data_IF_350667881193
#
_entry.id   IF_350667881193
#
_cell.length_a   1.000
_cell.length_b   1.000
_cell.length_c   1.000
_cell.angle_alpha   90.00
_cell.angle_beta   90.00
_cell.angle_gamma   90.00
#
_symmetry.space_group_name_H-M   'P 1'
#
loop_
_entity.id
_entity.type
_entity.pdbx_description
1 polymer ?
#
# COMPACT_ATOMS: atom_id res chain seq x y z
N UNK A 1 71.19 6.69 40.18
CA UNK A 1 71.62 5.44 39.67
C UNK A 1 70.44 4.63 38.81
N UNK A 2 70.46 4.73 37.21
CA UNK A 2 70.52 3.20 36.53
C UNK A 2 69.69 2.81 37.00
N UNK A 3 68.36 2.84 35.91
CA UNK A 3 68.68 1.98 34.60
C UNK A 3 68.21 0.32 34.73
N UNK A 4 67.24 -0.23 33.60
CA UNK A 4 66.60 -1.29 33.34
C UNK A 4 66.14 -2.46 34.16
N UNK A 5 64.92 -3.02 33.92
CA UNK A 5 64.45 -3.84 32.94
C UNK A 5 63.55 -5.04 32.95
N UNK A 6 62.39 -4.52 32.27
CA UNK A 6 61.25 -5.84 31.86
C UNK A 6 60.46 -6.42 33.06
N UNK A 7 59.45 -6.76 32.20
CA UNK A 7 58.36 -7.64 32.51
C UNK A 7 57.62 -8.07 33.52
N UNK A 8 56.26 -7.28 33.22
CA UNK A 8 55.14 -8.70 33.12
C UNK A 8 54.09 -7.76 32.71
N UNK A 9 53.63 -7.86 30.97
CA UNK A 9 52.54 -7.80 30.65
C UNK A 9 52.29 -9.08 29.84
N UNK A 10 51.19 -9.13 30.75
CA UNK A 10 50.26 -10.14 29.92
C UNK A 10 49.45 -10.92 31.53
N UNK A 11 47.39 -11.09 30.95
CA UNK A 11 46.70 -11.16 31.63
C UNK A 11 45.78 -10.22 32.46
N UNK A 12 45.07 -8.79 31.97
CA UNK A 12 43.57 -8.62 32.11
C UNK A 12 43.22 -8.42 30.50
N UNK A 13 42.33 -9.66 30.25
CA UNK A 13 41.79 -8.97 28.51
C UNK A 13 40.78 -10.05 28.61
N UNK A 14 39.70 -10.50 29.50
CA UNK A 14 38.60 -11.04 28.92
C UNK A 14 37.55 -11.06 29.79
N UNK A 15 37.03 -9.93 30.06
CA UNK A 15 35.52 -9.88 30.55
C UNK A 15 35.36 -8.63 29.97
N UNK A 16 34.95 -8.90 28.70
CA UNK A 16 34.03 -7.87 27.83
C UNK A 16 32.67 -8.55 28.03
N UNK A 17 31.64 -7.45 28.24
CA UNK A 17 30.20 -8.24 28.70
C UNK A 17 30.32 -8.48 27.26
N UNK A 18 29.53 -9.75 26.67
CA UNK A 18 29.02 -10.07 25.37
C UNK A 18 27.57 -9.32 25.68
N UNK A 19 27.64 -7.96 25.15
CA UNK A 19 26.04 -7.65 24.59
C UNK A 19 26.44 -8.37 23.17
N UNK A 20 26.02 -9.19 22.68
CA UNK A 20 25.57 -10.00 21.67
C UNK A 20 24.87 -8.65 20.85
N UNK A 21 25.51 -8.65 19.84
CA UNK A 21 25.08 -7.39 18.46
C UNK A 21 23.85 -8.20 18.43
N UNK A 22 22.98 -8.14 19.17
CA UNK A 22 21.41 -8.47 18.56
C UNK A 22 20.63 -7.23 17.50
N UNK A 23 20.63 -7.85 16.35
CA UNK A 23 20.11 -6.98 15.51
C UNK A 23 18.42 -6.65 16.38
N UNK A 24 18.36 -5.50 16.86
CA UNK A 24 17.22 -4.62 17.07
C UNK A 24 16.04 -5.05 16.44
N UNK A 25 15.93 -6.80 17.16
CA UNK A 25 14.54 -6.75 16.51
C UNK A 25 13.43 -5.74 17.01
N UNK A 26 13.13 -5.12 16.16
CA UNK A 26 12.01 -4.13 16.15
C UNK A 26 10.87 -4.94 16.32
N UNK A 27 10.09 -4.92 17.87
CA UNK A 27 8.80 -5.35 17.98
C UNK A 27 8.06 -4.92 17.16
N UNK A 28 7.34 -5.80 16.40
CA UNK A 28 6.43 -5.84 15.37
C UNK A 28 4.61 -5.30 16.30
N UNK A 29 4.19 -4.29 15.87
CA UNK A 29 2.86 -4.26 16.70
C UNK A 29 1.60 -4.67 15.65
N UNK A 30 0.85 -4.92 16.48
CA UNK A 30 -0.14 -5.92 15.81
C UNK A 30 -1.61 -4.96 16.59
N UNK A 31 -2.17 -4.85 15.44
CA UNK A 31 -3.54 -4.27 15.98
C UNK A 31 -4.50 -4.42 15.02
N UNK A 32 -5.44 -5.11 15.65
CA UNK A 32 -7.20 -5.30 14.79
C UNK A 32 -8.15 -4.20 14.84
N UNK A 33 -8.93 -4.33 13.88
CA UNK A 33 -9.76 -3.37 14.20
C UNK A 33 -11.39 -4.28 14.27
N UNK A 34 -12.00 -3.66 15.77
CA UNK A 34 -13.02 -4.33 15.73
C UNK A 34 -14.36 -4.01 14.96
N UNK A 35 -15.51 -4.51 15.04
CA UNK A 35 -16.71 -4.09 14.23
C UNK A 35 -17.52 -3.05 15.12
N UNK A 36 -17.23 -3.09 16.80
CA UNK A 36 -17.52 -2.08 17.70
C UNK A 36 -16.75 -0.62 17.62
N UNK A 37 -16.36 -0.39 16.39
CA UNK A 37 -15.34 1.03 16.62
C UNK A 37 -14.02 0.76 17.64
N UNK A 38 -13.70 -0.07 18.14
CA UNK A 38 -12.24 -0.47 18.60
C UNK A 38 -10.95 -0.92 18.10
N UNK A 39 -10.20 -0.47 18.16
CA UNK A 39 -8.96 -1.14 18.10
C UNK A 39 -8.10 -1.56 19.11
N UNK A 40 -7.77 -2.84 18.98
CA UNK A 40 -7.11 -3.68 19.85
C UNK A 40 -5.55 -3.99 19.29
N UNK A 41 -4.33 -3.35 20.30
CA UNK A 41 -3.36 -4.21 20.05
C UNK A 41 -2.80 -5.43 20.74
N UNK A 42 -2.26 -6.26 20.02
CA UNK A 42 -1.67 -7.24 20.90
C UNK A 42 -0.50 -7.80 20.64
N UNK A 43 -0.19 -8.40 21.53
CA UNK A 43 1.67 -8.99 21.32
C UNK A 43 1.72 -10.24 20.07
N UNK A 44 2.60 -9.95 19.17
CA UNK A 44 2.80 -10.68 18.03
C UNK A 44 3.10 -11.69 18.02
N UNK A 45 3.51 -12.06 19.46
CA UNK A 45 3.98 -13.26 19.65
C UNK A 45 3.27 -14.23 20.61
N UNK A 46 2.51 -13.49 21.44
CA UNK A 46 1.24 -14.28 22.17
C UNK A 46 -0.01 -14.33 22.08
N UNK A 47 -0.12 -13.61 21.42
CA UNK A 47 -1.91 -12.86 20.74
C UNK A 47 -2.44 -12.49 22.25
N UNK A 48 -1.48 -11.94 23.25
CA UNK A 48 -2.34 -11.48 24.27
C UNK A 48 -2.70 -9.74 23.83
N UNK A 49 -4.01 -9.23 23.80
CA UNK A 49 -4.64 -7.85 24.39
C UNK A 49 -3.10 -7.33 25.36
N UNK A 50 -2.95 -6.37 24.70
CA UNK A 50 -1.71 -5.14 25.50
C UNK A 50 -2.70 -3.83 25.71
N UNK A 51 -3.61 -3.40 24.73
CA UNK A 51 -4.71 -1.94 24.87
C UNK A 51 -5.58 -1.73 24.25
N UNK A 52 -6.85 -1.25 24.62
CA UNK A 52 -7.71 -1.04 23.57
C UNK A 52 -8.03 0.59 23.31
N UNK A 53 -8.20 1.16 22.05
CA UNK A 53 -8.30 2.43 21.36
C UNK A 53 -9.89 2.45 21.03
N UNK A 54 -10.60 3.66 21.52
CA UNK A 54 -11.37 3.74 20.63
C UNK A 54 -11.19 4.72 19.32
N UNK A 55 -12.20 4.51 18.04
CA UNK A 55 -11.90 5.05 17.40
C UNK A 55 -13.20 5.74 16.54
N UNK A 56 -13.27 6.22 15.51
CA UNK A 56 -14.45 6.68 14.63
C UNK A 56 -15.37 5.90 14.44
N UNK A 57 -16.62 5.54 14.32
CA UNK A 57 -17.23 4.16 13.56
C UNK A 57 -17.36 4.24 12.36
N UNK A 58 -16.90 5.33 11.60
CA UNK A 58 -17.10 5.77 10.21
C UNK A 58 -15.22 4.41 9.40
N UNK A 59 -14.23 4.57 10.73
CA UNK A 59 -13.24 3.78 10.49
C UNK A 59 -13.46 2.15 10.33
N UNK A 60 -14.58 1.85 11.11
CA UNK A 60 -14.59 0.43 10.67
C UNK A 60 -15.13 0.45 9.44
N UNK A 61 -15.99 1.23 8.48
CA UNK A 61 -16.51 0.51 7.64
C UNK A 61 -15.38 1.15 6.37
N UNK A 62 -14.75 1.22 6.75
CA UNK A 62 -13.32 1.93 5.74
C UNK A 62 -11.64 1.51 6.46
N UNK A 63 -11.30 0.41 6.29
CA UNK A 63 -10.15 0.05 7.13
C UNK A 63 -9.33 0.94 6.88
N UNK A 64 -9.10 0.66 4.86
CA UNK A 64 -8.39 0.87 4.02
C UNK A 64 -8.03 2.73 4.49
N UNK A 65 -8.85 3.41 5.44
CA UNK A 65 -8.57 4.43 5.58
C UNK A 65 -7.50 5.11 6.80
N UNK A 66 -7.90 3.80 7.39
CA UNK A 66 -5.96 3.61 8.77
C UNK A 66 -5.06 3.43 8.24
N UNK A 67 -4.19 4.43 9.09
CA UNK A 67 -3.10 4.07 8.85
C UNK A 67 -2.25 3.99 10.28
N UNK A 68 -1.40 3.15 10.65
CA UNK A 68 -0.30 3.03 11.52
C UNK A 68 0.52 3.27 11.47
N UNK A 69 1.80 3.51 12.31
CA UNK A 69 2.92 3.79 12.27
C UNK A 69 3.83 2.68 13.10
N UNK A 70 4.92 1.81 13.09
CA UNK A 70 5.86 1.71 13.66
C UNK A 70 5.55 2.19 15.44
N UNK A 71 5.51 3.43 15.43
CA UNK A 71 5.44 3.60 16.95
C UNK A 71 3.65 3.43 17.56
N UNK A 72 3.07 3.03 16.70
CA UNK A 72 1.61 2.62 16.85
C UNK A 72 0.56 3.89 17.18
N UNK A 73 1.22 4.99 16.64
CA UNK A 73 0.57 6.12 16.03
C UNK A 73 -0.53 5.75 15.32
N UNK A 74 -2.11 5.72 15.13
CA UNK A 74 -3.02 5.35 14.34
C UNK A 74 -3.54 7.17 13.82
N UNK A 75 -4.04 7.04 12.30
CA UNK A 75 -4.81 8.28 11.72
C UNK A 75 -5.53 7.46 10.70
N UNK A 76 -6.47 8.10 11.33
CA UNK A 76 -8.28 7.59 10.37
C UNK A 76 -8.34 9.04 9.37
N UNK A 77 -7.86 8.87 8.15
CA UNK A 77 -8.39 9.66 7.34
C UNK A 77 -9.33 9.51 5.98
N UNK A 78 -10.88 10.25 6.15
CA UNK A 78 -11.52 9.90 5.00
C UNK A 78 -11.13 10.41 3.49
N UNK A 79 -11.23 9.17 2.58
CA UNK A 79 -11.17 9.78 1.50
C UNK A 79 -12.11 10.64 0.34
N UNK A 80 -11.11 11.60 0.11
CA UNK A 80 -11.84 12.72 -0.96
C UNK A 80 -11.11 12.63 -2.15
N UNK A 81 -12.01 12.49 -3.14
CA UNK A 81 -11.60 12.55 -4.47
C UNK A 81 -11.83 13.92 -5.10
N UNK A 82 -11.02 14.41 -6.14
CA UNK A 82 -11.76 15.49 -7.11
C UNK A 82 -12.07 15.05 -8.49
N UNK A 83 -13.54 15.79 -8.87
CA UNK A 83 -13.42 16.93 -8.22
C UNK A 83 -14.46 17.02 -6.77
N UNK A 84 -14.38 17.90 -6.01
CA UNK A 84 -14.94 17.98 -5.31
C UNK A 84 -16.63 18.37 -5.20
N UNK A 85 -17.30 16.95 -5.00
CA UNK A 85 -18.66 17.36 -4.75
C UNK A 85 -19.48 17.99 -3.40
N UNK A 86 -20.64 18.57 -3.82
CA UNK A 86 -20.93 19.81 -3.21
C UNK A 86 -21.37 19.90 -1.44
N UNK A 87 -21.50 18.20 -1.15
CA UNK A 87 -21.66 18.04 0.24
C UNK A 87 -19.97 18.07 0.88
N UNK A 88 -19.17 18.29 -0.13
CA UNK A 88 -17.77 17.75 0.42
C UNK A 88 -17.27 19.70 1.16
N UNK A 89 -17.82 20.37 0.10
CA UNK A 89 -17.71 22.02 0.42
C UNK A 89 -18.51 22.72 1.56
N UNK A 90 -19.76 22.07 2.25
CA UNK A 90 -20.44 22.38 3.00
C UNK A 90 -20.46 22.19 4.32
N UNK A 91 -19.31 21.14 4.30
CA UNK A 91 -19.02 20.62 6.21
C UNK A 91 -16.93 20.60 6.15
N UNK A 92 -16.58 21.04 7.33
CA UNK A 92 -15.35 20.82 7.84
C UNK A 92 -14.54 19.47 7.36
N UNK A 93 -14.41 18.70 7.04
CA UNK A 93 -13.62 17.25 6.51
C UNK A 93 -12.11 17.79 7.82
N UNK A 94 -12.59 16.52 8.61
CA UNK A 94 -11.52 16.35 9.78
C UNK A 94 -11.15 14.57 10.07
N UNK A 95 -9.63 14.84 9.79
CA UNK A 95 -8.98 13.21 9.48
C UNK A 95 -8.95 13.30 11.83
N UNK A 96 -8.56 11.92 12.20
CA UNK A 96 -8.64 11.68 13.91
C UNK A 96 -7.09 11.01 13.50
N UNK A 97 -6.47 11.17 14.74
CA UNK A 97 -5.28 11.20 14.81
C UNK A 97 -4.98 10.75 16.73
N UNK A 98 -4.74 9.82 16.50
CA UNK A 98 -4.20 9.32 18.02
C UNK A 98 -2.73 9.24 18.17
N UNK A 99 -2.32 10.04 19.26
CA UNK A 99 -0.93 9.97 19.10
C UNK A 99 -0.16 8.84 20.16
N UNK A 100 -0.84 7.74 20.29
CA UNK A 100 -0.02 7.07 21.33
C UNK A 100 -0.63 7.15 22.90
N UNK A 101 -1.45 8.34 23.24
CA UNK A 101 -2.19 8.40 24.33
C UNK A 101 -3.47 9.40 24.41
N UNK A 102 -3.15 10.58 23.31
CA UNK A 102 -4.69 11.22 23.54
C UNK A 102 -5.04 11.24 21.41
N UNK A 103 -6.17 11.28 21.81
CA UNK A 103 -7.12 11.69 19.84
C UNK A 103 -6.89 13.05 19.88
N UNK A 104 -6.79 13.58 18.65
CA UNK A 104 -7.29 14.91 18.32
C UNK A 104 -8.02 14.71 16.39
N UNK A 105 -8.91 15.89 16.27
CA UNK A 105 -9.02 16.20 15.37
C UNK A 105 -8.63 17.52 14.41
N UNK A 106 -8.18 17.27 13.43
CA UNK A 106 -7.42 18.03 12.30
C UNK A 106 -8.35 18.22 10.69
N UNK A 107 -8.08 19.42 10.96
CA UNK A 107 -8.25 19.63 9.11
C UNK A 107 -7.56 19.66 8.10
N UNK A 108 -8.55 18.48 7.52
CA UNK A 108 -8.31 18.08 6.20
C UNK A 108 -7.49 18.75 5.31
N UNK A 109 -8.21 20.48 5.14
CA UNK A 109 -7.55 21.51 4.16
C UNK A 109 -8.06 21.20 2.77
N UNK A 110 -9.55 20.48 3.01
CA UNK A 110 -10.15 20.78 1.28
C UNK A 110 -10.02 22.67 1.33
N UNK A 111 -9.87 22.42 0.11
CA UNK A 111 -9.85 24.02 -0.49
C UNK A 111 -10.79 23.80 -2.13
N UNK A 112 -11.75 24.57 -2.01
CA UNK A 112 -12.62 25.37 -3.28
C UNK A 112 -13.08 26.34 -3.29
N UNK A 113 -12.76 27.33 -5.12
CA UNK A 113 -12.33 28.41 -5.44
C UNK A 113 -12.77 28.53 -6.50
N UNK A 114 -14.24 29.52 -6.65
CA UNK A 114 -14.13 29.41 -8.09
C UNK A 114 -14.55 31.08 -8.61
N UNK A 115 -13.62 31.50 -9.81
CA UNK A 115 -13.81 32.69 -10.03
C UNK A 115 -13.98 32.91 -11.31
N UNK A 116 -15.01 34.11 -11.77
CA UNK A 116 -15.16 34.14 -13.30
C UNK A 116 -13.95 34.62 -13.98
N UNK A 117 -14.02 33.89 -15.25
CA UNK A 117 -13.32 34.56 -16.37
C UNK A 117 -13.45 34.53 -17.42
N UNK A 118 -13.79 35.68 -17.63
CA UNK A 118 -14.71 35.89 -19.12
C UNK A 118 -16.09 35.25 -19.35
N UNK A 119 -16.08 34.59 -20.65
CA UNK A 119 -17.51 33.76 -20.28
C UNK A 119 -17.14 32.40 -19.76
N UNK A 120 -16.76 32.37 -18.94
CA UNK A 120 -16.16 30.51 -18.15
C UNK A 120 -15.80 31.11 -16.82
N UNK A 121 -15.83 30.08 -16.25
CA UNK A 121 -15.42 29.84 -15.02
C UNK A 121 -14.49 28.96 -14.84
N UNK A 122 -13.27 29.46 -13.54
CA UNK A 122 -12.39 28.59 -13.06
C UNK A 122 -12.28 28.36 -11.93
N UNK A 123 -12.40 27.00 -11.75
CA UNK A 123 -13.01 26.09 -10.50
C UNK A 123 -11.16 25.78 -9.68
N UNK A 124 -10.61 26.23 -8.85
CA UNK A 124 -9.52 25.74 -8.34
C UNK A 124 -10.33 24.78 -6.70
N UNK A 125 -9.20 23.52 -7.53
CA UNK A 125 -10.17 22.44 -5.98
C UNK A 125 -8.54 22.18 -5.54
N UNK A 126 -8.76 21.41 -4.44
CA UNK A 126 -7.45 20.46 -3.72
C UNK A 126 -7.71 19.64 -2.71
N UNK A 127 -7.90 18.57 -2.62
CA UNK A 127 -8.38 17.61 -1.52
C UNK A 127 -7.17 16.58 -1.39
N UNK A 128 -6.28 16.93 -0.32
CA UNK A 128 -5.50 16.12 0.27
C UNK A 128 -5.16 14.52 1.23
N UNK A 129 -4.61 13.98 0.99
CA UNK A 129 -4.08 13.03 1.25
C UNK A 129 -2.92 12.83 2.21
N UNK A 130 -3.28 12.08 3.66
CA UNK A 130 -2.39 12.44 4.83
C UNK A 130 -2.04 11.34 4.98
N UNK A 131 -0.89 11.10 5.74
CA UNK A 131 -0.06 9.92 6.11
C UNK A 131 0.60 10.03 7.41
N UNK A 132 0.76 8.97 8.18
CA UNK A 132 1.70 9.13 9.07
C UNK A 132 3.37 9.06 8.87
N UNK A 133 4.04 9.77 9.74
CA UNK A 133 5.78 9.33 9.18
C UNK A 133 5.89 8.40 10.02
N UNK A 134 6.86 7.85 9.48
CA UNK A 134 7.83 6.10 10.21
C UNK A 134 8.33 7.09 11.59
N UNK A 135 8.94 8.25 12.27
CA UNK A 135 9.36 8.49 12.94
C UNK A 135 8.55 9.43 13.71
N UNK A 136 7.02 9.37 13.35
CA UNK A 136 5.86 9.78 14.32
C UNK A 136 6.14 11.08 14.82
N UNK A 137 6.64 12.29 14.06
CA UNK A 137 6.74 13.29 14.39
C UNK A 137 6.57 14.31 13.41
N UNK A 138 6.09 13.73 12.36
CA UNK A 138 5.63 14.45 11.12
C UNK A 138 3.78 13.69 10.63
N UNK A 139 3.29 14.46 9.89
CA UNK A 139 1.76 14.15 8.93
C UNK A 139 2.65 14.54 7.39
N UNK A 140 2.73 13.78 6.88
CA UNK A 140 2.85 13.98 5.37
C UNK A 140 1.60 13.89 4.52
N UNK A 141 1.86 14.95 3.91
CA UNK A 141 0.60 15.42 3.18
C UNK A 141 0.96 15.86 1.49
N UNK A 142 -0.09 15.29 0.46
CA UNK A 142 0.02 14.98 -0.42
C UNK A 142 -1.09 15.49 -1.37
N UNK A 143 -1.16 16.66 -2.29
CA UNK A 143 -2.58 16.88 -3.08
C UNK A 143 -2.35 17.25 -4.68
N UNK A 144 -3.13 17.12 -5.30
CA UNK A 144 -3.54 17.38 -6.78
C UNK A 144 -4.35 18.77 -6.29
N UNK A 145 -3.67 19.76 -6.53
CA UNK A 145 -4.17 21.13 -7.06
C UNK A 145 -4.63 21.27 -8.35
N UNK A 146 -5.88 21.29 -8.72
CA UNK A 146 -6.77 21.21 -9.83
C UNK A 146 -7.33 22.42 -10.30
N UNK A 147 -6.56 23.17 -11.44
CA UNK A 147 -7.10 24.58 -11.74
C UNK A 147 -8.49 24.05 -13.02
N UNK A 148 -9.65 23.78 -13.22
CA UNK A 148 -10.66 23.65 -13.89
C UNK A 148 -10.74 24.73 -14.42
N UNK A 149 -11.23 25.01 -16.16
CA UNK A 149 -11.71 26.05 -17.01
C UNK A 149 -12.71 25.37 -17.53
N UNK A 150 -14.13 26.05 -17.30
CA UNK A 150 -15.59 25.21 -16.90
C UNK A 150 -15.86 26.20 -17.62
N UNK A 151 -17.17 25.89 -18.93
CA UNK A 151 -18.15 26.68 -19.86
C UNK A 151 -19.80 25.81 -19.27
N UNK A 152 -20.84 26.41 -18.72
CA UNK A 152 -21.93 25.62 -18.97
C UNK A 152 -21.87 24.53 -17.61
N UNK A 153 -20.97 24.36 -16.67
CA UNK A 153 -21.14 22.97 -16.29
C UNK A 153 -20.07 21.91 -16.75
N UNK A 154 -19.37 22.54 -17.93
CA UNK A 154 -18.69 21.41 -18.81
C UNK A 154 -17.28 21.67 -18.68
N UNK A 155 -16.28 21.24 -17.86
CA UNK A 155 -14.75 21.06 -18.35
C UNK A 155 -14.02 21.19 -19.62
N UNK A 156 -13.52 22.24 -19.47
CA UNK A 156 -12.59 22.62 -21.07
C UNK A 156 -11.64 22.15 -21.14
N UNK A 157 -10.60 22.38 -19.77
CA UNK A 157 -9.17 22.10 -19.52
C UNK A 157 -8.96 22.16 -18.04
N UNK A 158 -7.93 21.43 -17.86
CA UNK A 158 -7.26 21.42 -16.36
C UNK A 158 -5.83 21.43 -16.24
N UNK A 159 -5.31 22.39 -15.42
CA UNK A 159 -3.87 22.77 -14.82
C UNK A 159 -3.57 21.89 -13.70
N UNK A 160 -2.70 21.00 -13.40
CA UNK A 160 -2.84 20.08 -12.15
C UNK A 160 -1.39 20.75 -11.71
N UNK A 161 -0.98 21.27 -10.31
CA UNK A 161 -0.05 20.92 -9.72
C UNK A 161 0.00 20.17 -8.59
N UNK A 162 0.50 18.89 -8.29
CA UNK A 162 0.83 18.05 -7.15
C UNK A 162 2.08 18.50 -6.50
N UNK A 163 1.38 18.31 -5.43
CA UNK A 163 2.60 18.94 -4.03
C UNK A 163 2.27 18.08 -2.95
N UNK A 164 3.27 17.58 -2.55
CA UNK A 164 3.70 17.23 -1.20
C UNK A 164 4.48 18.39 -0.02
N UNK A 165 3.77 18.20 1.21
CA UNK A 165 4.41 18.63 2.23
C UNK A 165 4.22 18.24 3.38
N UNK A 166 5.10 18.90 4.63
CA UNK A 166 4.86 18.12 5.86
C UNK A 166 4.16 18.83 7.02
N UNK A 167 3.82 18.59 8.19
CA UNK A 167 3.54 19.40 9.38
C UNK A 167 3.96 18.30 10.64
N UNK A 168 3.67 19.48 11.15
CA UNK A 168 4.00 18.60 12.83
C UNK A 168 2.46 17.87 13.24
N UNK A 169 2.19 17.10 13.90
CA UNK A 169 1.21 16.00 14.46
C UNK A 169 0.13 16.77 14.64
N UNK A 170 0.08 18.76 14.98
CA UNK A 170 -1.14 19.02 15.17
C UNK A 170 -1.81 19.49 13.82
N UNK A 171 -0.79 19.31 12.76
CA UNK A 171 -1.21 19.87 11.51
C UNK A 171 -0.76 21.18 11.07
N UNK A 172 0.50 21.39 12.11
CA UNK A 172 1.11 23.14 11.98
C UNK A 172 2.25 22.96 11.57
N UNK A 173 2.70 24.20 11.01
CA UNK A 173 4.94 24.28 10.95
C UNK A 173 4.68 23.25 9.15
N UNK A 174 3.73 24.33 8.02
CA UNK A 174 3.67 23.25 6.94
C UNK A 174 5.48 23.81 6.31
N UNK A 175 5.64 23.09 5.72
CA UNK A 175 7.03 22.73 5.68
C UNK A 175 6.79 22.01 3.86
N UNK A 176 7.02 22.28 2.51
CA UNK A 176 7.18 22.08 1.36
C UNK A 176 8.09 21.17 1.23
N UNK A 177 7.80 19.77 0.77
CA UNK A 177 9.06 18.68 0.36
C UNK A 177 8.99 18.94 -1.47
N UNK A 178 8.07 18.74 -1.62
CA UNK A 178 7.84 18.73 -3.73
C UNK A 178 6.65 19.76 -4.09
N UNK A 179 7.30 19.80 -5.32
CA UNK A 179 5.77 20.17 -6.08
C UNK A 179 5.88 20.12 -7.46
N UNK A 180 5.45 19.38 -8.33
CA UNK A 180 5.58 19.03 -9.60
C UNK A 180 3.73 19.74 -10.55
N UNK A 181 4.53 20.53 -11.92
CA UNK A 181 2.97 20.97 -12.28
C UNK A 181 3.38 19.18 -13.43
N UNK A 182 1.94 19.48 -13.54
CA UNK A 182 1.82 18.40 -14.58
C UNK A 182 1.34 19.08 -16.04
N UNK A 183 1.27 18.25 -16.70
CA UNK A 183 1.28 19.19 -18.66
C UNK A 183 -0.09 19.30 -18.56
N UNK A 184 -0.79 21.13 -19.30
CA UNK A 184 -1.88 21.19 -19.39
C UNK A 184 -2.36 20.29 -19.98
N UNK A 185 -3.98 19.91 -20.16
CA UNK A 185 -4.93 18.94 -20.49
C UNK A 185 -6.14 19.17 -20.77
N UNK A 186 -6.50 19.31 -22.31
CA UNK A 186 -7.58 19.47 -22.50
C UNK A 186 -8.26 18.26 -22.32
N UNK A 187 -10.01 18.46 -21.98
CA UNK A 187 -10.89 17.53 -21.48
C UNK A 187 -12.02 17.77 -22.33
N UNK A 188 -11.83 16.81 -23.37
CA UNK A 188 -12.38 16.49 -24.89
C UNK A 188 -13.76 15.73 -24.46
N UNK A 189 -14.25 14.89 -23.51
CA UNK A 189 -15.21 14.38 -23.22
C UNK A 189 -15.87 15.35 -22.11
N UNK A 190 -15.66 16.15 -21.77
CA UNK A 190 -16.69 17.53 -21.01
C UNK A 190 -16.20 17.12 -19.55
N UNK A 191 -15.54 16.62 -19.27
CA UNK A 191 -14.63 15.96 -17.85
C UNK A 191 -13.34 16.08 -17.78
N UNK A 192 -12.83 16.01 -17.02
CA UNK A 192 -11.49 16.07 -16.69
C UNK A 192 -10.58 15.26 -16.39
N UNK A 193 -11.27 14.08 -15.37
CA UNK A 193 -11.10 13.17 -14.63
C UNK A 193 -10.56 12.04 -15.47
N UNK A 194 -11.44 11.67 -16.39
CA UNK A 194 -11.20 10.43 -17.55
C UNK A 194 -9.88 10.58 -18.31
N UNK A 195 -9.45 12.31 -18.72
CA UNK A 195 -8.32 12.57 -19.51
C UNK A 195 -7.39 12.91 -19.23
N UNK A 196 -7.32 13.42 -18.45
CA UNK A 196 -6.17 13.84 -17.48
C UNK A 196 -5.16 13.31 -16.29
N UNK A 197 -3.99 13.70 -15.95
CA UNK A 197 -3.14 12.97 -15.06
C UNK A 197 -2.98 13.78 -13.82
N UNK A 198 -3.37 12.68 -12.61
CA UNK A 198 -3.32 13.79 -11.28
C UNK A 198 -1.95 12.79 -10.67
N UNK A 199 -1.28 13.31 -9.80
CA UNK A 199 -0.57 12.24 -9.19
C UNK A 199 -0.97 11.92 -8.09
N UNK A 200 -1.02 10.34 -7.96
CA UNK A 200 -1.07 9.49 -6.83
C UNK A 200 0.29 8.68 -6.14
N UNK A 201 -0.02 8.60 -5.00
CA UNK A 201 0.83 8.67 -3.59
C UNK A 201 1.14 7.13 -3.20
N UNK A 202 1.91 6.19 -3.61
CA UNK A 202 2.56 5.38 -2.85
C UNK A 202 3.15 5.54 -1.39
N UNK A 203 2.90 5.05 -0.16
CA UNK A 203 3.82 5.55 0.92
C UNK A 203 4.14 3.84 1.62
N UNK A 204 5.26 3.69 2.06
CA UNK A 204 5.46 2.64 3.09
C UNK A 204 4.37 2.26 4.40
N UNK A 205 4.08 0.87 4.43
CA UNK A 205 3.00 0.74 5.30
C UNK A 205 3.19 1.06 6.87
N UNK A 206 4.67 1.30 7.06
CA UNK A 206 4.89 1.61 8.41
C UNK A 206 5.23 3.39 8.70
N UNK A 207 4.76 4.25 7.35
CA UNK A 207 4.72 5.36 7.63
C UNK A 207 6.03 6.02 6.46
N UNK A 208 5.28 6.92 5.69
CA UNK A 208 6.69 7.83 5.42
C UNK A 208 8.23 8.07 5.99
N UNK A 209 9.32 7.40 6.01
CA UNK A 209 10.73 7.48 6.47
C UNK A 209 11.61 8.28 5.59
N UNK A 210 12.13 7.90 4.87
CA UNK A 210 12.91 8.97 4.07
C UNK A 210 12.65 8.89 2.25
N UNK A 211 11.56 8.25 2.20
CA UNK A 211 10.68 7.84 0.57
C UNK A 211 9.51 7.75 0.32
N UNK A 212 8.78 7.97 -0.40
CA UNK A 212 7.46 7.81 -1.02
C UNK A 212 7.42 7.46 -2.98
N UNK A 213 6.57 7.07 -3.23
CA UNK A 213 6.71 6.85 -4.92
C UNK A 213 5.25 7.89 -5.31
N UNK A 214 5.40 8.56 -6.63
CA UNK A 214 4.54 9.17 -7.26
C UNK A 214 4.44 8.62 -8.49
N UNK A 215 2.90 8.88 -8.81
CA UNK A 215 2.31 7.87 -10.27
C UNK A 215 1.99 9.29 -10.83
N UNK A 216 1.63 9.61 -12.06
CA UNK A 216 1.04 10.12 -12.62
C UNK A 216 0.10 9.01 -13.33
N UNK A 217 -1.28 9.27 -13.04
CA UNK A 217 -2.24 8.57 -12.96
C UNK A 217 -3.45 9.00 -14.20
N UNK A 218 -4.21 8.36 -15.22
CA UNK A 218 -5.41 8.88 -16.21
C UNK A 218 -6.49 7.72 -15.11
N UNK A 219 -7.61 8.41 -15.18
CA UNK A 219 -8.42 7.38 -14.46
C UNK A 219 -8.91 6.78 -15.78
N UNK A 220 -9.19 7.57 -16.79
CA UNK A 220 -9.90 7.16 -18.01
C UNK A 220 -11.20 6.52 -18.33
N UNK A 221 -11.88 6.04 -19.17
CA UNK A 221 -13.48 5.56 -19.62
C UNK A 221 -13.55 4.48 -19.39
N UNK A 222 -12.31 3.58 -19.91
CA UNK A 222 -12.68 2.65 -19.89
C UNK A 222 -11.71 1.51 -18.88
N UNK A 223 -9.81 1.80 -19.02
CA UNK A 223 -8.98 1.42 -18.53
C UNK A 223 -8.50 2.65 -18.09
N UNK A 224 -7.28 2.54 -17.08
CA UNK A 224 -6.85 3.59 -16.10
C UNK A 224 -5.22 3.61 -17.22
N UNK A 225 -4.74 4.47 -17.57
CA UNK A 225 -3.56 5.39 -17.79
C UNK A 225 -2.48 5.24 -16.93
N UNK A 226 -1.00 4.42 -16.88
CA UNK A 226 -0.55 4.93 -15.79
C UNK A 226 0.88 5.73 -16.93
N UNK A 227 1.32 7.24 -16.47
CA UNK A 227 2.61 7.39 -17.30
C UNK A 227 3.42 7.94 -17.10
N UNK A 228 3.59 7.73 -16.00
CA UNK A 228 5.18 7.96 -15.39
C UNK A 228 5.80 7.79 -13.70
N UNK A 229 6.03 7.33 -13.79
CA UNK A 229 6.34 7.74 -11.35
C UNK A 229 7.82 8.01 -11.28
N UNK A 230 8.05 8.36 -10.14
CA UNK A 230 8.96 8.99 -9.79
C UNK A 230 9.31 8.56 -8.29
N UNK A 231 10.62 8.04 -8.11
CA UNK A 231 10.59 8.04 -6.06
C UNK A 231 11.31 9.44 -5.49
N UNK A 232 10.22 9.50 -4.86
CA UNK A 232 10.93 10.92 -4.02
C UNK A 232 11.90 10.28 -2.66
N UNK A 233 12.84 11.06 -3.14
CA UNK A 233 14.27 10.46 -1.70
C UNK A 233 14.52 11.91 -0.68
N UNK A 234 14.53 11.43 0.51
CA UNK A 234 15.23 12.33 1.36
C UNK A 234 16.63 11.83 1.51
N UNK A 235 17.41 13.22 1.01
CA UNK A 235 18.74 13.02 1.04
C UNK A 235 19.63 14.55 1.82
N UNK A 236 19.83 14.42 3.09
CA UNK A 236 20.58 15.80 4.08
C UNK A 236 19.35 17.05 4.07
N UNK A 237 18.37 16.88 4.52
CA UNK A 237 16.98 17.95 4.26
C UNK A 237 16.29 17.83 3.26
N UNK A 238 16.83 17.68 1.60
CA UNK A 238 16.14 17.47 0.90
C UNK A 238 15.54 16.29 0.07
N UNK A 239 14.08 16.31 -0.41
CA UNK A 239 13.56 15.64 -1.16
C UNK A 239 14.07 15.76 -3.02
N UNK A 240 14.29 15.21 -3.04
CA UNK A 240 14.64 14.85 -4.95
C UNK A 240 14.02 13.77 -5.49
N UNK A 241 13.69 13.92 -6.48
CA UNK A 241 12.90 12.67 -7.54
C UNK A 241 13.58 12.30 -8.34
N UNK A 242 13.85 10.95 -8.58
CA UNK A 242 14.60 9.88 -9.61
C UNK A 242 13.22 9.36 -10.16
N UNK A 243 13.00 9.83 -11.80
CA UNK A 243 12.08 9.13 -13.09
C UNK A 243 12.71 7.60 -12.68
N UNK A 244 11.61 6.61 -12.42
CA UNK A 244 11.52 5.34 -12.65
C UNK A 244 11.95 5.14 -14.29
N UNK A 245 11.78 3.88 -14.89
CA UNK A 245 12.06 3.72 -16.02
C UNK A 245 10.66 3.24 -16.56
N UNK A 246 10.21 2.60 -16.05
CA UNK A 246 8.34 2.53 -16.39
C UNK A 246 7.03 3.11 -15.24
N UNK A 247 6.24 3.10 -15.22
CA UNK A 247 5.20 4.20 -14.70
C UNK A 247 4.74 2.31 -13.48
N UNK A 248 4.96 2.72 -12.61
CA UNK A 248 4.22 1.70 -11.64
C UNK A 248 2.69 1.65 -11.48
N UNK A 249 1.99 0.84 -11.60
CA UNK A 249 0.51 0.47 -11.39
C UNK A 249 0.31 0.35 -10.14
N UNK A 250 0.14 -0.84 -9.87
CA UNK A 250 -0.51 -0.95 -8.12
C UNK A 250 0.89 -1.18 -7.28
N UNK A 251 1.71 -0.90 -6.50
CA UNK A 251 2.36 -0.74 -5.60
C UNK A 251 1.72 -1.81 -4.35
N UNK A 252 2.75 -3.01 -4.27
CA UNK A 252 2.31 -3.58 -2.93
C UNK A 252 3.03 -3.36 -1.66
N UNK A 253 4.35 -3.33 -2.06
CA UNK A 253 5.68 -3.30 -1.36
C UNK A 253 6.97 -2.64 -1.79
N UNK A 254 7.57 -1.96 -1.27
CA UNK A 254 9.03 -1.64 -1.36
C UNK A 254 9.80 -1.99 -0.30
N UNK A 255 10.89 -2.16 -0.79
CA UNK A 255 12.01 -2.07 0.66
C UNK A 255 12.44 -0.63 0.96
N UNK A 256 13.12 -0.41 1.89
CA UNK A 256 13.87 0.91 2.66
C UNK A 256 14.60 1.44 1.69
N UNK A 257 14.30 2.81 1.44
CA UNK A 257 14.81 3.89 0.51
C UNK A 257 14.21 3.51 -1.30
N UNK A 258 13.06 2.36 -1.20
CA UNK A 258 12.80 2.15 -2.41
C UNK A 258 13.41 1.70 -3.66
N UNK A 259 14.35 0.99 -2.98
CA UNK A 259 15.61 0.41 -4.33
C UNK A 259 15.11 -1.01 -4.68
N UNK A 260 13.74 -1.73 -4.19
CA UNK A 260 12.98 -2.67 -4.78
C UNK A 260 11.64 -2.54 -4.30
N UNK A 261 11.22 -2.84 -5.19
CA UNK A 261 9.91 -2.58 -5.40
C UNK A 261 8.54 -4.02 -5.87
N UNK A 262 7.94 -4.19 -4.86
CA UNK A 262 6.62 -4.79 -5.86
C UNK A 262 5.44 -4.59 -6.35
N UNK A 263 5.29 -4.53 -7.59
CA UNK A 263 4.17 -4.15 -8.36
C UNK A 263 3.08 -5.29 -8.58
N UNK A 264 1.37 -4.86 -8.64
CA UNK A 264 0.83 -6.06 -9.11
C UNK A 264 0.69 -5.20 -10.52
N UNK A 265 0.74 -5.62 -11.36
CA UNK A 265 0.24 -5.66 -12.93
C UNK A 265 -1.12 -5.93 -13.03
N UNK A 266 -2.47 -5.49 -12.74
CA UNK A 266 -3.90 -5.87 -13.11
C UNK A 266 -4.32 -5.95 -14.27
N UNK A 267 -4.88 -6.94 -14.18
CA UNK A 267 -6.05 -6.74 -15.42
C UNK A 267 -6.53 -5.63 -16.50
N UNK A 268 -6.34 -5.31 -17.26
CA UNK A 268 -6.65 -4.37 -18.37
C UNK A 268 -8.18 -4.75 -18.91
N UNK A 269 -9.26 -5.00 -17.99
CA UNK A 269 -10.39 -5.45 -18.77
C UNK A 269 -11.70 -4.02 -19.09
N UNK A 270 -11.83 -3.76 -19.83
CA UNK A 270 -12.73 -2.89 -20.44
C UNK A 270 -14.90 -3.60 -20.10
N UNK A 271 -15.49 -2.80 -20.09
CA UNK A 271 -16.91 -3.05 -20.09
C UNK A 271 -17.71 -4.55 -20.12
N UNK A 272 -17.22 -4.58 -19.11
CA UNK A 272 -17.84 -5.68 -17.77
C UNK A 272 -17.09 -6.86 -18.27
N UNK A 273 -15.82 -7.23 -18.92
CA UNK A 273 -14.59 -8.10 -18.89
C UNK A 273 -13.84 -8.18 -18.05
N UNK A 274 -13.14 -9.54 -17.38
CA UNK A 274 -12.52 -9.70 -16.02
C UNK A 274 -10.81 -10.05 -16.59
N UNK A 275 -11.51 -10.70 -17.35
CA UNK A 275 -9.99 -11.66 -18.01
C UNK A 275 -9.81 -11.44 -19.98
N UNK A 276 -8.89 -9.91 -19.60
CA UNK A 276 -8.69 -9.42 -21.18
C UNK A 276 -7.20 -9.20 -21.41
N UNK A 277 -6.45 -8.91 -20.55
CA UNK A 277 -5.04 -9.41 -20.14
C UNK A 277 -4.38 -10.70 -19.57
N UNK A 278 -3.00 -10.08 -18.75
CA UNK A 278 -2.65 -11.30 -17.71
C UNK A 278 -2.12 -10.57 -16.33
N UNK A 279 -2.91 -11.08 -15.46
CA UNK A 279 -2.34 -10.72 -14.37
C UNK A 279 -1.19 -11.06 -13.72
N UNK A 280 -0.21 -10.20 -13.37
CA UNK A 280 1.33 -10.22 -12.69
C UNK A 280 1.53 -9.62 -11.75
N UNK A 281 2.53 -10.10 -10.72
CA UNK A 281 3.05 -9.45 -10.06
C UNK A 281 4.83 -9.47 -10.07
N UNK A 282 5.10 -8.70 -10.14
CA UNK A 282 6.53 -8.31 -10.73
C UNK A 282 7.68 -7.52 -9.22
N UNK A 283 8.24 -8.07 -9.59
CA UNK A 283 9.66 -7.15 -8.18
C UNK A 283 10.58 -6.71 -9.35
N UNK A 284 11.06 -5.39 -8.94
CA UNK A 284 11.58 -4.45 -9.37
C UNK A 284 13.00 -3.92 -8.99
N UNK A 285 13.84 -4.49 -9.11
CA UNK A 285 15.33 -4.24 -8.06
C UNK A 285 16.19 -3.64 -9.16
N UNK A 286 16.36 -2.52 -8.62
CA UNK A 286 18.05 -1.56 -9.56
C UNK A 286 17.86 -1.92 -11.55
N UNK A 287 16.33 -1.90 -11.56
CA UNK A 287 16.35 -1.35 -13.15
C UNK A 287 15.82 -3.34 -13.86
N UNK A 288 16.21 -4.50 -12.80
CA UNK A 288 16.19 -5.83 -13.13
C UNK A 288 14.67 -6.15 -12.90
N UNK A 289 13.67 -6.62 -13.32
CA UNK A 289 12.26 -7.08 -13.11
C UNK A 289 12.14 -8.35 -13.22
N UNK A 290 11.53 -9.19 -12.03
CA UNK A 290 11.60 -10.44 -11.89
C UNK A 290 9.95 -10.67 -11.87
N UNK A 291 9.22 -11.45 -12.97
CA UNK A 291 8.20 -11.76 -12.66
C UNK A 291 7.61 -13.07 -11.49
N UNK A 292 7.35 -13.05 -10.35
CA UNK A 292 6.90 -13.63 -9.49
C UNK A 292 5.28 -14.30 -9.28
N UNK A 293 4.34 -13.96 -9.87
CA UNK A 293 3.05 -14.19 -10.18
C UNK A 293 2.45 -13.57 -11.82
N UNK A 294 2.46 -14.89 -12.56
CA UNK A 294 1.88 -14.86 -13.68
C UNK A 294 0.41 -15.59 -13.87
N UNK A 295 -0.46 -14.88 -14.28
CA UNK A 295 -1.90 -16.15 -14.27
C UNK A 295 -1.63 -16.79 -14.96
N UNK A 296 -1.92 -16.09 -16.24
CA UNK A 296 -1.75 -17.65 -17.71
C UNK A 296 -0.73 -18.35 -17.78
N UNK A 297 0.47 -18.00 -16.93
CA UNK A 297 1.41 -19.24 -17.01
C UNK A 297 0.89 -19.91 -15.74
N UNK A 298 0.33 -19.84 -14.63
CA UNK A 298 0.18 -20.80 -13.72
C UNK A 298 -1.80 -21.33 -13.42
N UNK A 299 -2.94 -20.64 -14.33
CA UNK A 299 -3.90 -21.48 -14.38
C UNK A 299 -4.43 -21.54 -15.55
N UNK A 300 -3.77 -21.08 -16.87
CA UNK A 300 -4.06 -21.42 -17.92
C UNK A 300 -5.85 -20.99 -18.69
N UNK A 301 -6.04 -19.86 -17.91
CA UNK A 301 -7.44 -19.60 -18.19
C UNK A 301 -7.53 -18.86 -19.25
N UNK A 302 -7.14 -18.68 -19.79
CA UNK A 302 -7.27 -18.07 -21.39
C UNK A 302 -8.97 -17.49 -22.18
N UNK A 303 -8.81 -18.85 -22.06
CA UNK A 303 -10.74 -18.98 -22.68
C UNK A 303 -11.71 -18.91 -21.86
N UNK A 304 -11.68 -18.40 -21.00
CA UNK A 304 -12.38 -18.16 -19.53
C UNK A 304 -12.89 -16.63 -18.93
N UNK A 305 -13.95 -16.12 -19.30
CA UNK A 305 -13.85 -14.85 -18.10
C UNK A 305 -13.47 -14.79 -16.99
N UNK A 306 -12.21 -15.19 -16.17
CA UNK A 306 -11.95 -15.17 -15.16
C UNK A 306 -10.53 -14.88 -14.79
N UNK A 307 -10.24 -14.13 -13.84
CA UNK A 307 -8.86 -13.55 -13.36
C UNK A 307 -8.44 -14.40 -11.83
N UNK A 308 -7.27 -14.54 -11.92
CA UNK A 308 -6.61 -14.62 -11.02
C UNK A 308 -5.55 -13.96 -10.56
N UNK A 309 -5.43 -12.88 -9.26
CA UNK A 309 -4.68 -11.73 -9.34
C UNK A 309 -4.22 -11.38 -8.16
N UNK A 310 -3.13 -11.49 -7.73
CA UNK A 310 -2.51 -10.55 -6.82
C UNK A 310 -3.45 -9.23 -5.62
N UNK A 311 -4.01 -9.71 -5.12
CA UNK A 311 -4.78 -8.50 -3.84
C UNK A 311 -3.30 -7.65 -2.51
N UNK A 312 -2.80 -8.31 -2.60
CA UNK A 312 -1.62 -7.79 -1.71
C UNK A 312 -0.23 -8.81 -1.75
N UNK A 313 0.62 -8.05 -1.79
CA UNK A 313 1.86 -8.50 -1.77
C UNK A 313 3.09 -7.47 -0.93
N UNK A 314 3.95 -8.71 -0.08
CA UNK A 314 5.22 -8.16 0.84
C UNK A 314 6.26 -8.76 0.78
N UNK A 315 7.59 -7.87 0.69
CA UNK A 315 8.98 -8.27 0.90
C UNK A 315 9.02 -9.20 2.31
N UNK A 316 9.93 -10.16 2.13
CA UNK A 316 10.67 -10.58 3.12
C UNK A 316 11.13 -9.72 3.71
N UNK A 317 11.82 -9.33 4.84
CA UNK A 317 12.48 -8.46 5.80
C UNK A 317 14.21 -8.50 5.07
N UNK A 318 14.55 -9.88 4.93
CA UNK A 318 15.79 -10.02 4.18
C UNK A 318 15.60 -10.02 3.17
N UNK A 319 14.80 -9.98 1.86
CA UNK A 319 14.29 -9.46 0.35
C UNK A 319 14.64 -10.69 -0.20
N UNK A 320 14.45 -11.56 0.16
CA UNK A 320 14.85 -13.37 -0.30
C UNK A 320 13.37 -13.89 -0.90
N UNK A 321 12.49 -13.22 -0.51
CA UNK A 321 11.08 -13.78 -0.80
C UNK A 321 9.77 -12.80 -0.65
N UNK A 322 9.29 -12.84 -1.32
CA UNK A 322 7.95 -12.41 -1.15
C UNK A 322 6.44 -12.73 -1.01
N UNK A 323 5.84 -12.66 -0.09
CA UNK A 323 4.70 -13.57 0.20
C UNK A 323 3.50 -12.29 -0.60
N UNK A 324 2.27 -12.95 -1.20
CA UNK A 324 1.42 -12.92 -1.88
C UNK A 324 0.11 -13.26 -1.43
N UNK A 325 -0.74 -12.80 -1.60
CA UNK A 325 -2.47 -13.28 -1.53
C UNK A 325 -3.11 -13.51 -3.05
N UNK A 326 -3.12 -14.69 -3.53
CA UNK A 326 -3.99 -14.99 -4.91
C UNK A 326 -5.21 -14.97 -4.46
N UNK A 327 -5.80 -14.02 -5.57
CA UNK A 327 -7.54 -14.35 -5.29
C UNK A 327 -8.33 -14.56 -6.59
N UNK A 328 -9.55 -14.79 -6.95
CA UNK A 328 -9.89 -14.58 -8.23
C UNK A 328 -11.65 -13.68 -7.84
N UNK A 329 -11.67 -13.32 -9.71
CA UNK A 329 -12.72 -12.80 -9.72
C UNK A 329 -14.13 -13.46 -9.89
N UNK A 330 -14.20 -14.53 -10.20
CA UNK A 330 -15.26 -15.80 -9.95
C UNK A 330 -15.75 -16.12 -8.85
N UNK A 331 -16.65 -16.79 -8.10
CA UNK A 331 -16.81 -17.46 -7.18
C UNK A 331 -16.84 -18.80 -7.08
N UNK A 332 -17.07 -19.62 -6.47
CA UNK A 332 -16.84 -21.19 -6.59
C UNK A 332 -17.82 -21.01 -7.02
N UNK A 333 -18.42 -22.53 -7.81
CA UNK A 333 -20.01 -23.14 -7.92
C UNK A 333 -20.57 -21.72 -8.93
N UNK A 334 -20.05 -20.24 -9.14
CA UNK A 334 -20.76 -19.73 -10.21
C UNK A 334 -20.67 -19.96 -11.71
N UNK A 335 -21.66 -19.81 -12.59
CA UNK A 335 -21.21 -20.17 -14.17
C UNK A 335 -19.93 -18.75 -14.51
N UNK A 336 -19.28 -19.69 -15.26
CA UNK A 336 -17.69 -19.13 -15.74
C UNK A 336 -18.12 -19.08 -17.09
N UNK A 337 -18.41 -17.54 -17.27
CA UNK A 337 -18.23 -17.30 -18.84
C UNK A 337 -17.21 -17.32 -19.50
N UNK A 338 -16.87 -17.46 -21.16
CA UNK A 338 -16.12 -17.36 -21.75
C UNK A 338 -15.40 -16.23 -21.89
N UNK A 339 -14.45 -15.75 -22.05
CA UNK A 339 -13.91 -14.92 -22.14
C UNK A 339 -14.05 -13.90 -23.87
N UNK A 340 -13.91 -13.11 -24.51
CA UNK A 340 -14.31 -12.23 -25.45
C UNK A 340 -14.02 -13.69 -26.91
N UNK A 341 -12.50 -14.01 -26.64
CA UNK A 341 -12.04 -15.17 -27.72
C UNK A 341 -11.72 -16.21 -27.78
N UNK A 342 -12.93 -16.78 -26.22
CA UNK A 342 -12.66 -17.96 -25.80
C UNK A 342 -13.17 -18.96 -26.10
N UNK A 343 -13.02 -19.80 -26.22
CA UNK A 343 -13.63 -21.02 -26.92
C UNK A 343 -13.60 -21.82 -25.94
N UNK A 344 -14.85 -22.74 -25.99
CA UNK A 344 -15.23 -23.55 -24.50
C UNK A 344 -14.14 -25.25 -24.36
N UNK A 345 -13.24 -25.19 -23.76
CA UNK A 345 -12.40 -25.94 -23.01
C UNK A 345 -12.59 -26.51 -21.95
N UNK A 346 -13.82 -28.38 -21.85
CA UNK A 346 -13.97 -28.39 -20.76
C UNK A 346 -12.78 -28.83 -19.45
N UNK A 347 -11.55 -29.06 -20.04
CA UNK A 347 -10.75 -29.30 -19.27
C UNK A 347 -9.93 -27.97 -18.29
N UNK A 348 -9.88 -26.95 -19.40
CA UNK A 348 -9.28 -25.44 -18.61
C UNK A 348 -10.33 -25.34 -17.17
N UNK A 349 -11.86 -25.60 -18.21
CA UNK A 349 -13.05 -24.97 -16.85
C UNK A 349 -12.72 -25.84 -15.87
N UNK A 350 -12.52 -26.80 -15.82
CA UNK A 350 -12.22 -28.32 -14.65
C UNK A 350 -11.57 -27.57 -13.82
N UNK A 351 -10.07 -26.91 -14.19
CA UNK A 351 -8.84 -26.82 -14.26
C UNK A 351 -9.11 -25.78 -13.17
N UNK A 352 -9.62 -24.52 -13.89
CA UNK A 352 -10.25 -23.16 -13.38
C UNK A 352 -11.32 -23.47 -11.73
N UNK A 353 -12.22 -24.43 -11.83
CA UNK A 353 -13.03 -24.35 -10.86
C UNK A 353 -12.44 -25.30 -9.89
N UNK A 354 -11.05 -26.11 -9.99
CA UNK A 354 -10.58 -26.69 -9.22
C UNK A 354 -9.63 -25.70 -8.52
N UNK A 355 -9.19 -24.90 -9.19
CA UNK A 355 -8.36 -23.88 -8.44
C UNK A 355 -9.57 -22.70 -7.64
N UNK A 356 -10.25 -22.62 -7.81
CA UNK A 356 -11.15 -21.69 -7.29
C UNK A 356 -11.21 -22.23 -6.04
N UNK A 357 -11.58 -23.65 -5.98
CA UNK A 357 -11.75 -23.90 -4.18
C UNK A 357 -11.07 -24.18 -3.73
N UNK A 358 -9.82 -23.30 -3.85
CA UNK A 358 -8.25 -23.26 -3.05
C UNK A 358 -8.16 -22.00 -2.95
N UNK A 359 -8.86 -21.20 -3.28
CA UNK A 359 -9.00 -19.82 -3.01
C UNK A 359 -9.95 -18.79 -1.77
N UNK A 360 -9.29 -17.57 -1.28
CA UNK A 360 -8.11 -16.95 -1.61
C UNK A 360 -6.99 -17.57 -0.56
N UNK A 361 -5.95 -17.74 -1.52
CA UNK A 361 -4.55 -18.81 -0.68
C UNK A 361 -3.31 -17.32 -1.13
N UNK A 362 -2.24 -17.72 0.42
CA UNK A 362 -1.59 -17.06 -0.16
C UNK A 362 -0.05 -17.96 -0.11
N UNK A 363 0.96 -17.58 -1.47
CA UNK A 363 1.58 -18.24 -1.69
C UNK A 363 2.90 -17.27 -1.53
N UNK A 364 4.13 -18.21 -1.35
CA UNK A 364 5.21 -17.24 -1.17
C UNK A 364 6.21 -17.89 -2.48
N UNK A 365 7.20 -16.78 -2.68
CA UNK A 365 7.79 -17.17 -3.69
C UNK A 365 9.34 -16.46 -3.70
N UNK A 366 10.04 -17.45 -3.98
CA UNK A 366 11.83 -17.14 -3.82
C UNK A 366 11.80 -15.62 -4.92
N UNK A 367 12.89 -15.17 -4.74
CA UNK A 367 13.29 -13.97 -5.23
C UNK A 367 14.77 -14.32 -5.72
N UNK A 368 14.94 -14.98 -6.94
CA UNK A 368 16.03 -15.58 -7.08
C UNK A 368 15.50 -15.64 -9.14
N UNK A 369 16.17 -15.70 -9.91
CA UNK A 369 16.41 -15.96 -11.10
C UNK A 369 15.76 -16.13 -11.83
N UNK A 370 15.47 -17.36 -11.24
CA UNK A 370 13.80 -18.55 -11.72
C UNK A 370 12.91 -18.74 -10.42
N UNK A 371 12.35 -17.51 -9.99
CA UNK A 371 11.34 -17.76 -8.56
C UNK A 371 10.69 -19.01 -8.86
N UNK A 372 10.71 -19.59 -7.29
CA UNK A 372 10.18 -21.16 -7.03
C UNK A 372 8.86 -20.58 -6.10
N UNK A 373 7.97 -21.58 -5.82
CA UNK A 373 6.97 -21.78 -4.51
C UNK A 373 7.34 -22.15 -3.66
N UNK A 374 7.77 -21.71 -2.37
CA UNK A 374 8.52 -22.33 -1.22
C UNK A 374 6.86 -22.66 -0.14
N UNK A 375 5.84 -22.28 -0.08
CA UNK A 375 4.80 -21.96 0.57
C UNK A 375 3.59 -21.42 -0.33
N UNK A 376 2.18 -22.55 0.01
CA UNK A 376 1.18 -22.75 -0.55
C UNK A 376 0.37 -22.67 0.40
N UNK A 377 -1.00 -21.64 0.56
CA UNK A 377 -1.67 -21.89 2.05
C UNK A 377 -3.10 -21.48 1.36
N UNK A 378 -3.88 -22.60 1.06
CA UNK A 378 -5.33 -22.25 0.81
C UNK A 378 -6.25 -21.69 1.50
N UNK A 379 -7.06 -21.31 1.42
CA UNK A 379 -8.19 -20.28 2.48
C UNK A 379 -7.51 -19.96 3.44
N UNK A 380 -6.42 -18.83 3.14
CA UNK A 380 -5.79 -17.96 3.75
C UNK A 380 -5.35 -16.41 2.72
N UNK A 381 -5.18 -15.29 3.98
CA UNK A 381 -4.97 -13.68 3.40
C UNK A 381 -3.78 -13.77 4.35
N UNK A 382 -2.81 -13.06 3.31
CA UNK A 382 -1.92 -12.28 4.34
C UNK A 382 -2.11 -11.25 4.63
N UNK A 383 -1.16 -11.23 6.06
CA UNK A 383 -1.36 -9.96 6.68
C UNK A 383 -0.12 -9.44 6.64
N UNK A 384 0.96 -9.80 6.82
CA UNK A 384 2.42 -10.07 6.34
C UNK A 384 3.41 -10.78 7.62
N UNK A 385 4.78 -10.04 7.08
CA UNK A 385 5.93 -10.44 7.77
C UNK A 385 6.09 -10.49 9.65
N UNK A 386 6.13 -11.32 10.22
CA UNK A 386 6.72 -10.98 11.25
C UNK A 386 7.88 -10.66 11.88
N UNK A 387 9.17 -11.71 10.52
CA UNK A 387 9.94 -12.13 10.96
C UNK A 387 10.32 -12.50 9.77
N UNK A 388 11.75 -12.99 9.57
CA UNK A 388 12.36 -13.83 8.42
C UNK A 388 11.56 -14.83 7.75
N UNK A 389 11.03 -15.44 8.53
CA UNK A 389 10.38 -17.04 8.58
C UNK A 389 9.16 -17.35 8.74
N UNK A 390 8.75 -16.31 9.74
CA UNK A 390 7.13 -16.39 9.73
C UNK A 390 6.16 -15.16 9.28
N UNK A 391 5.25 -15.33 8.64
CA UNK A 391 3.85 -14.98 7.94
C UNK A 391 3.05 -14.89 9.16
N UNK A 392 1.82 -13.36 9.27
CA UNK A 392 1.14 -13.63 10.13
C UNK A 392 0.18 -13.60 8.79
N UNK A 393 -1.42 -14.30 9.46
CA UNK A 393 -2.28 -14.79 7.97
C UNK A 393 -3.63 -14.79 9.02
N UNK A 394 -4.30 -14.28 8.15
CA UNK A 394 -5.89 -15.12 8.46
C UNK A 394 -6.35 -16.29 7.84
N UNK A 395 -6.63 -17.05 8.78
CA UNK A 395 -7.59 -18.35 8.47
C UNK A 395 -8.56 -18.77 8.77
N UNK A 396 -10.07 -19.19 8.03
CA UNK A 396 -11.27 -19.26 8.92
C UNK A 396 -11.32 -17.97 10.14
N UNK A 397 -11.08 -16.73 9.67
CA UNK A 397 -11.70 -15.53 10.65
C UNK A 397 -10.70 -15.83 11.74
N UNK A 398 -9.48 -16.15 11.75
CA UNK A 398 -8.35 -16.17 13.01
C UNK A 398 -6.88 -15.55 12.33
N UNK A 399 -5.99 -15.25 13.03
CA UNK A 399 -5.00 -14.58 13.78
C UNK A 399 -4.09 -16.41 13.22
N UNK A 400 -3.29 -16.63 12.69
CA UNK A 400 -2.92 -18.06 12.66
C UNK A 400 -1.10 -17.06 12.34
N UNK A 401 0.19 -17.81 13.13
CA UNK A 401 1.30 -17.35 12.36
C UNK A 401 1.52 -18.73 11.71
N UNK A 402 2.47 -18.63 10.67
CA UNK A 402 2.78 -19.82 9.89
C UNK A 402 3.97 -19.67 9.58
N UNK A 403 5.23 -20.62 10.08
CA UNK A 403 6.63 -20.51 9.53
C UNK A 403 7.01 -20.80 8.33
N UNK A 404 7.01 -20.67 7.11
CA UNK A 404 7.52 -21.07 5.95
C UNK A 404 8.67 -21.86 5.93
N UNK A 405 9.43 -21.79 6.55
CA UNK A 405 10.69 -22.97 6.38
C UNK A 405 10.29 -24.44 6.96
N UNK A 406 9.25 -24.51 8.00
CA UNK A 406 8.97 -25.50 8.90
C UNK A 406 7.52 -25.93 8.58
N UNK A 407 6.47 -25.44 8.00
CA UNK A 407 5.45 -25.63 7.72
C UNK A 407 4.27 -25.36 8.98
N UNK A 408 5.39 -24.94 10.34
CA UNK A 408 4.25 -25.12 11.27
C UNK A 408 3.33 -23.63 11.86
N UNK A 409 1.99 -24.25 12.08
CA UNK A 409 1.10 -23.18 12.17
C UNK A 409 0.90 -23.21 13.65
N UNK A 410 0.97 -21.64 14.50
CA UNK A 410 0.09 -21.30 15.32
C UNK A 410 -1.41 -20.39 15.42
N UNK A 411 -2.39 -20.99 16.12
CA UNK A 411 -3.38 -20.27 15.60
C UNK A 411 -3.57 -19.75 16.93
N UNK A 412 -4.24 -18.42 16.76
CA UNK A 412 -4.58 -17.68 17.94
C UNK A 412 -5.93 -18.02 18.53
N UNK A 413 -6.92 -17.37 19.46
CA UNK A 413 -7.85 -17.03 20.00
C UNK A 413 -8.83 -15.82 19.09
N UNK A 414 -7.63 -14.82 18.41
CA UNK A 414 -8.37 -13.63 17.74
C UNK A 414 -8.86 -13.70 16.92
N UNK A 415 -10.53 -13.38 17.06
CA UNK A 415 -11.07 -12.94 15.98
C UNK A 415 -10.64 -12.01 14.91
N UNK A 416 -10.99 -12.29 14.08
CA UNK A 416 -11.02 -11.09 12.54
C UNK A 416 -11.82 -10.88 11.25
N UNK A 417 -12.56 -10.23 11.10
CA UNK A 417 -13.48 -9.90 9.93
C UNK A 417 -12.92 -10.81 8.70
N UNK A 418 -11.88 -10.14 8.30
CA UNK A 418 -10.95 -10.19 7.14
C UNK A 418 -9.39 -9.55 7.71
N UNK A 419 -8.42 -10.29 6.65
CA UNK A 419 -7.02 -8.81 6.83
C UNK A 419 -7.15 -8.10 6.55
N UNK A 420 -8.04 -7.33 5.97
CA UNK A 420 -7.97 -5.64 6.05
C UNK A 420 -8.22 -4.82 7.21
N UNK A 421 -8.83 -5.92 8.40
CA UNK A 421 -9.02 -5.33 9.46
C UNK A 421 -7.76 -5.28 10.72
N UNK A 422 -6.55 -6.12 10.04
CA UNK A 422 -5.65 -6.46 10.87
C UNK A 422 -3.92 -5.42 10.52
N UNK A 423 -3.54 -4.57 11.41
CA UNK A 423 -2.31 -3.87 10.53
C UNK A 423 -1.24 -4.57 12.08
N UNK A 424 -0.20 -5.33 11.03
CA UNK A 424 1.08 -5.36 11.33
C UNK A 424 1.79 -4.53 11.21
N UNK A 425 2.53 -3.96 12.21
CA UNK A 425 3.64 -2.55 11.72
C UNK A 425 5.30 -2.65 12.71
#
# INVERSE_FOLDING_TARGET
MRRMLLAVSALVLSAAPMFAQGKLVMEKRLWVLRSSGEMVEYDPSTFAAKQTVKIPVEASQSPQSIAINRLGQILFAPAVSLPLAESDTQSPHKLWFWNGRTATAIDLGLKREVTTTGSNQAVTESAPAVYLSADGQHLFWFASQARRLQREDVDLSVTVEWQAWRTDTNGAGREDLASVKLPECRCPTGTCEESCPFGVVWIPNNGVADFFLMTQFVAGKTEPVYKASALYKEDGGKWTATPLADALRRVGDAAAGGAVVVEAIPDTGCCGWSNQSNDQTLVRNNGKTITVFDERASYKNADYDVSFYTSTAQLSPELDAVAMTVVATAEVNQPIELSEQGQADPEESKQIRKALTELPAVEVRTLSDAPHRVAFLPHATLVGWLNERELLIVEDHMLVTYNVSTGTRRRSNVRVEDAAHVFLR
#
